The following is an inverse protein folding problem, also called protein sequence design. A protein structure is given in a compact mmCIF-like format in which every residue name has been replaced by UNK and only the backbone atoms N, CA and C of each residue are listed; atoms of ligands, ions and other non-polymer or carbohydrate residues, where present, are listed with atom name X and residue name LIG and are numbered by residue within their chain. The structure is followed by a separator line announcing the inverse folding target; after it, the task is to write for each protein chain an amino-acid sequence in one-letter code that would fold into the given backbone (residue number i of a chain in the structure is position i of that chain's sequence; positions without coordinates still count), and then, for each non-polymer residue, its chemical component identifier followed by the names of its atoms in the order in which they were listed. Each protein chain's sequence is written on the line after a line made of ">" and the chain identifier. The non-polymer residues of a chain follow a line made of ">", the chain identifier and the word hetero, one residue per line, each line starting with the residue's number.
data_IF_344151557199
#
_entry.id   IF_344151557199
#
_cell.length_a   1.000
_cell.length_b   1.000
_cell.length_c   1.000
_cell.angle_alpha   90.00
_cell.angle_beta   90.00
_cell.angle_gamma   90.00
#
_symmetry.space_group_name_H-M   'P 1'
#
loop_
_entity.id
_entity.type
_entity.pdbx_description
1 polymer ?
#
# COMPACT_ATOMS: atom_id res chain seq x y z
N UNK A 1 -54.86 49.30 30.68
CA UNK A 1 -56.15 48.49 30.12
C UNK A 1 -56.23 47.87 31.99
N UNK A 2 -57.82 47.65 32.03
CA UNK A 2 -58.18 47.66 33.28
C UNK A 2 -58.28 48.90 34.23
N UNK A 3 -58.86 49.72 35.08
CA UNK A 3 -60.34 49.78 35.40
C UNK A 3 -60.82 49.68 36.77
N UNK A 4 -61.16 50.92 37.00
CA UNK A 4 -62.64 50.69 38.34
C UNK A 4 -61.67 51.22 39.95
N UNK A 5 -62.12 51.72 41.00
CA UNK A 5 -63.65 52.54 40.65
C UNK A 5 -64.04 53.36 41.69
N UNK A 6 -65.25 53.84 41.41
CA UNK A 6 -65.24 55.50 42.15
C UNK A 6 -66.41 54.77 43.61
N UNK A 7 -66.65 55.42 44.38
CA UNK A 7 -68.08 55.92 44.73
C UNK A 7 -67.66 56.85 46.39
N UNK A 8 -68.44 57.99 46.13
CA UNK A 8 -69.76 58.60 46.12
C UNK A 8 -70.70 59.29 47.84
N UNK A 9 -70.29 59.55 48.22
CA UNK A 9 -71.48 60.94 49.02
C UNK A 9 -72.34 59.89 49.71
N UNK A 10 -72.52 60.75 50.83
CA UNK A 10 -74.19 60.93 51.42
C UNK A 10 -73.81 62.05 52.20
N UNK A 11 -75.02 62.93 52.53
CA UNK A 11 -75.28 63.99 53.70
C UNK A 11 -76.60 63.42 54.13
N UNK A 12 -76.47 63.82 55.36
CA UNK A 12 -77.71 64.08 56.63
C UNK A 12 -77.44 64.74 57.50
N UNK A 13 -78.68 65.27 57.66
CA UNK A 13 -79.06 66.27 58.53
C UNK A 13 -79.09 66.06 59.95
N UNK A 14 -79.40 67.21 60.48
CA UNK A 14 -78.93 67.30 62.39
C UNK A 14 -80.40 67.26 63.48
N UNK A 15 -80.23 66.82 64.60
CA UNK A 15 -81.08 66.73 65.66
C UNK A 15 -80.99 67.09 66.92
N UNK A 16 -81.66 67.76 67.31
CA UNK A 16 -80.58 68.45 68.31
C UNK A 16 -81.38 67.81 69.71
N UNK A 17 -80.53 67.49 70.76
CA UNK A 17 -81.44 67.16 72.48
C UNK A 17 -79.97 67.89 73.48
N UNK A 18 -80.70 68.90 73.91
CA UNK A 18 -80.04 69.91 75.18
C UNK A 18 -79.94 68.64 76.14
N UNK A 19 -78.63 68.49 76.99
CA UNK A 19 -78.53 68.13 77.95
C UNK A 19 -77.21 68.59 78.33
N UNK A 20 -77.96 69.01 79.60
CA UNK A 20 -77.15 69.90 80.31
C UNK A 20 -75.80 68.92 81.33
N UNK A 21 -74.46 69.26 81.80
CA UNK A 21 -73.75 68.92 82.59
C UNK A 21 -72.55 69.59 82.73
N UNK A 22 -72.13 70.10 83.16
CA UNK A 22 -71.22 70.47 84.00
C UNK A 22 -69.83 69.86 84.40
N UNK A 23 -69.08 69.26 83.65
CA UNK A 23 -67.56 68.55 84.19
C UNK A 23 -67.00 67.99 83.22
N UNK A 24 -66.83 68.51 81.67
CA UNK A 24 -66.32 68.04 80.55
C UNK A 24 -64.85 68.88 80.27
N UNK A 25 -64.57 69.77 80.67
CA UNK A 25 -63.10 70.36 80.43
C UNK A 25 -62.00 69.91 80.61
N UNK A 26 -61.77 68.34 81.81
CA UNK A 26 -60.26 67.43 81.79
C UNK A 26 -60.38 66.77 81.13
N UNK A 27 -61.71 65.76 80.83
CA UNK A 27 -61.85 64.82 79.83
C UNK A 27 -61.17 65.08 78.67
N UNK A 28 -62.12 66.15 77.88
CA UNK A 28 -61.12 66.56 76.37
C UNK A 28 -59.68 66.74 76.70
N UNK A 29 -58.74 67.18 77.91
CA UNK A 29 -58.13 67.85 77.92
C UNK A 29 -56.86 66.74 77.63
N UNK A 30 -57.52 65.87 78.74
CA UNK A 30 -56.67 64.40 78.62
C UNK A 30 -56.60 63.57 77.31
N UNK A 31 -57.80 63.39 76.53
CA UNK A 31 -57.56 62.88 75.32
C UNK A 31 -57.05 63.37 74.22
N UNK A 32 -56.77 65.05 74.56
CA UNK A 32 -55.95 65.59 73.32
C UNK A 32 -54.25 65.40 73.69
N UNK A 33 -53.92 65.03 75.10
CA UNK A 33 -52.90 64.79 75.28
C UNK A 33 -52.27 63.71 75.16
N UNK A 34 -53.04 62.73 75.15
CA UNK A 34 -53.07 61.26 74.67
C UNK A 34 -52.54 61.16 73.22
N UNK A 35 -53.73 61.72 72.39
CA UNK A 35 -53.76 61.86 70.67
C UNK A 35 -52.67 62.85 70.39
N UNK A 36 -51.80 63.77 71.16
CA UNK A 36 -51.03 64.42 70.66
C UNK A 36 -49.61 63.42 70.79
N UNK A 37 -49.07 62.79 72.17
CA UNK A 37 -48.59 61.73 72.73
C UNK A 37 -48.64 61.05 71.25
N UNK A 38 -49.75 60.43 71.35
CA UNK A 38 -49.83 59.12 70.02
C UNK A 38 -49.19 59.70 68.80
N UNK A 39 -49.56 60.76 68.65
CA UNK A 39 -48.98 61.30 66.88
C UNK A 39 -47.76 62.04 67.08
N UNK A 40 -47.28 62.08 68.34
CA UNK A 40 -45.91 62.17 68.36
C UNK A 40 -45.13 61.46 68.58
N UNK A 41 -45.44 59.87 68.78
CA UNK A 41 -44.91 58.67 68.84
C UNK A 41 -44.89 58.28 67.64
N UNK A 42 -45.78 57.84 66.78
CA UNK A 42 -45.82 57.97 65.12
C UNK A 42 -45.06 58.76 64.39
N UNK A 43 -44.93 59.84 64.76
CA UNK A 43 -44.15 60.57 64.11
C UNK A 43 -42.56 60.32 64.32
N UNK A 44 -41.97 60.15 65.66
CA UNK A 44 -41.24 59.46 66.17
C UNK A 44 -40.96 58.15 65.08
N UNK A 45 -41.61 57.30 65.69
CA UNK A 45 -41.30 55.94 64.95
C UNK A 45 -41.56 56.60 63.48
N UNK A 46 -42.18 56.79 62.87
CA UNK A 46 -42.02 57.19 61.11
C UNK A 46 -40.48 57.94 60.71
N UNK A 47 -40.23 59.38 61.63
CA UNK A 47 -38.70 59.67 61.16
C UNK A 47 -37.90 58.13 61.37
N UNK A 48 -37.89 57.10 62.37
CA UNK A 48 -36.86 56.12 62.54
C UNK A 48 -36.71 55.53 61.36
N UNK A 49 -37.77 54.97 61.11
CA UNK A 49 -37.97 54.04 59.91
C UNK A 49 -37.40 54.87 58.40
N UNK A 50 -37.84 56.21 58.29
CA UNK A 50 -37.20 56.77 56.89
C UNK A 50 -35.73 57.21 57.07
N UNK A 51 -35.24 57.39 58.45
CA UNK A 51 -33.80 56.83 58.81
C UNK A 51 -33.14 55.67 58.04
N UNK A 52 -33.43 54.45 58.92
CA UNK A 52 -33.46 53.15 58.59
C UNK A 52 -33.57 52.84 57.33
N UNK A 53 -34.64 53.62 56.10
CA UNK A 53 -35.10 53.29 54.11
C UNK A 53 -33.49 53.71 53.86
N UNK A 54 -33.24 55.53 54.47
CA UNK A 54 -32.47 55.89 54.18
C UNK A 54 -30.71 55.09 54.22
N UNK A 55 -30.54 54.95 55.19
CA UNK A 55 -29.33 53.88 55.70
C UNK A 55 -29.11 52.70 54.70
N UNK A 56 -30.48 51.49 54.63
CA UNK A 56 -30.43 50.81 53.23
C UNK A 56 -30.44 51.08 52.35
N UNK A 57 -31.06 52.60 51.57
CA UNK A 57 -30.50 52.70 50.39
C UNK A 57 -28.99 53.51 50.16
N UNK A 58 -28.41 54.02 50.91
CA UNK A 58 -26.96 54.34 51.10
C UNK A 58 -25.97 53.12 50.52
N UNK A 59 -26.37 51.71 51.33
CA UNK A 59 -25.63 50.21 51.44
C UNK A 59 -26.12 49.58 50.33
N UNK A 60 -27.32 49.87 49.76
CA UNK A 60 -27.58 49.19 48.51
C UNK A 60 -27.25 49.99 46.74
N UNK A 61 -26.65 51.49 46.92
CA UNK A 61 -26.18 52.02 46.20
C UNK A 61 -24.74 51.68 46.14
N UNK A 62 -24.06 51.63 47.22
CA UNK A 62 -22.45 51.24 47.60
C UNK A 62 -22.57 50.03 47.00
N UNK A 63 -23.28 48.60 47.13
CA UNK A 63 -23.45 47.87 46.55
C UNK A 63 -23.36 47.84 45.20
N UNK A 64 -24.50 48.21 44.57
CA UNK A 64 -24.49 48.52 43.06
C UNK A 64 -23.19 49.20 42.55
N UNK A 65 -22.83 49.95 42.84
CA UNK A 65 -21.14 50.64 42.37
C UNK A 65 -20.48 49.75 42.64
N UNK A 66 -20.54 48.86 43.69
CA UNK A 66 -19.51 47.70 43.76
C UNK A 66 -19.55 46.27 42.72
N UNK A 67 -20.78 45.84 42.15
CA UNK A 67 -21.48 45.23 41.46
C UNK A 67 -21.03 45.65 40.22
N UNK A 68 -20.96 46.74 39.80
CA UNK A 68 -20.87 47.85 38.43
C UNK A 68 -19.46 47.61 37.98
N UNK A 69 -18.27 48.03 39.13
CA UNK A 69 -16.65 48.28 38.75
C UNK A 69 -16.29 46.09 38.55
N UNK A 70 -17.45 45.33 39.38
CA UNK A 70 -16.88 43.80 39.01
C UNK A 70 -17.62 43.64 37.36
N UNK A 71 -18.46 43.87 36.96
CA UNK A 71 -19.40 43.61 35.75
C UNK A 71 -18.11 44.14 34.74
N UNK A 72 -17.61 45.62 35.07
CA UNK A 72 -16.43 45.89 33.95
C UNK A 72 -15.31 45.42 33.96
N UNK A 73 -14.57 44.77 35.02
CA UNK A 73 -13.28 44.08 35.25
C UNK A 73 -13.61 42.94 34.83
N UNK A 74 -15.01 41.87 34.67
CA UNK A 74 -15.06 40.97 33.64
C UNK A 74 -15.07 41.05 32.64
N UNK A 75 -15.78 42.01 32.14
CA UNK A 75 -15.65 42.41 30.61
C UNK A 75 -14.79 42.21 29.80
N UNK A 76 -13.79 43.52 30.82
CA UNK A 76 -12.65 43.60 30.16
C UNK A 76 -11.40 42.42 29.47
N UNK A 77 -11.37 41.62 30.97
CA UNK A 77 -10.87 40.46 31.00
C UNK A 77 -11.18 39.04 29.98
N UNK A 78 -13.03 39.65 29.56
CA UNK A 78 -13.14 38.22 28.86
C UNK A 78 -13.18 38.97 27.27
N UNK A 79 -12.92 39.99 26.89
CA UNK A 79 -12.27 41.01 25.84
C UNK A 79 -10.87 40.71 25.59
N UNK A 80 -10.21 40.96 26.70
CA UNK A 80 -8.58 40.60 26.63
C UNK A 80 -8.34 38.95 26.07
N UNK A 81 -9.49 37.57 26.99
CA UNK A 81 -8.56 36.67 26.47
C UNK A 81 -9.45 36.32 25.20
N UNK A 82 -10.68 36.97 24.87
CA UNK A 82 -11.16 36.81 23.35
C UNK A 82 -10.00 37.17 22.45
N UNK A 83 -9.31 38.11 22.41
CA UNK A 83 -8.65 38.98 21.45
C UNK A 83 -7.23 38.21 21.91
N UNK A 84 -7.00 37.53 22.94
CA UNK A 84 -5.83 36.64 23.28
C UNK A 84 -6.58 35.37 21.91
N UNK A 85 -7.34 34.72 22.58
CA UNK A 85 -8.02 33.26 21.94
C UNK A 85 -7.89 33.44 20.21
N UNK A 86 -8.00 34.47 19.74
CA UNK A 86 -8.45 35.07 18.45
C UNK A 86 -7.05 34.75 18.01
N UNK A 87 -5.92 35.22 18.08
CA UNK A 87 -4.60 35.45 17.84
C UNK A 87 -3.85 33.99 17.55
N UNK A 88 -4.39 33.34 18.58
CA UNK A 88 -3.56 31.92 18.98
C UNK A 88 -4.59 30.83 18.06
N UNK A 89 -5.35 30.93 17.43
CA UNK A 89 -6.49 30.54 16.78
C UNK A 89 -6.23 30.68 15.13
N UNK A 90 -5.74 31.70 14.81
CA UNK A 90 -5.26 32.17 13.64
C UNK A 90 -3.82 31.87 13.63
N UNK A 91 -2.88 31.69 14.47
CA UNK A 91 -1.52 31.43 14.42
C UNK A 91 -1.88 29.44 14.05
N UNK A 92 -2.37 28.73 15.19
CA UNK A 92 -2.87 27.48 14.38
C UNK A 92 -3.17 26.98 13.31
N UNK A 93 -4.46 27.90 12.57
CA UNK A 93 -4.88 27.80 11.57
C UNK A 93 -3.65 27.80 10.59
N UNK A 94 -2.48 29.00 10.54
CA UNK A 94 -1.79 29.03 9.57
C UNK A 94 -0.19 27.79 9.63
N UNK A 95 -0.13 27.53 10.59
CA UNK A 95 0.32 26.36 11.00
C UNK A 95 -0.22 25.10 10.66
N UNK A 96 -1.23 24.77 10.08
CA UNK A 96 -2.10 23.44 9.84
C UNK A 96 -2.12 24.09 8.80
N UNK A 97 -2.26 24.66 7.96
CA UNK A 97 -2.25 24.74 6.74
C UNK A 97 -1.02 24.34 5.97
N UNK A 98 0.57 24.93 6.43
CA UNK A 98 1.64 24.86 6.16
C UNK A 98 1.77 23.73 6.29
N UNK A 99 1.40 22.90 7.46
CA UNK A 99 1.99 21.13 7.68
C UNK A 99 0.93 20.50 6.64
N UNK A 100 0.27 21.13 6.28
CA UNK A 100 -0.87 20.20 4.98
C UNK A 100 -0.18 20.37 3.69
N UNK A 101 0.32 20.93 3.53
CA UNK A 101 0.97 21.44 1.69
C UNK A 101 2.30 20.74 2.42
N UNK A 102 3.18 20.68 3.65
CA UNK A 102 4.16 19.83 3.54
C UNK A 102 4.06 18.51 2.97
N UNK A 103 2.61 18.00 4.06
CA UNK A 103 2.07 16.39 3.73
C UNK A 103 1.90 16.52 2.72
N UNK A 104 0.97 17.21 1.50
CA UNK A 104 1.51 17.03 -0.15
C UNK A 104 2.34 16.72 -0.97
N UNK A 105 3.08 17.78 -0.58
CA UNK A 105 4.30 17.75 -1.50
C UNK A 105 5.19 16.09 -0.71
N UNK A 106 5.18 15.55 0.50
CA UNK A 106 5.95 14.17 0.86
C UNK A 106 5.51 13.20 0.36
N UNK A 107 3.87 13.68 0.18
CA UNK A 107 2.76 12.36 -0.53
C UNK A 107 3.28 12.16 -2.46
N UNK A 108 3.47 13.04 -2.47
CA UNK A 108 3.57 13.16 -4.19
C UNK A 108 4.71 12.62 -4.67
N UNK A 109 6.45 13.17 -3.69
CA UNK A 109 7.41 13.03 -3.81
C UNK A 109 7.55 11.39 -3.44
N UNK A 110 6.62 10.50 -2.65
CA UNK A 110 6.70 9.17 -2.10
C UNK A 110 5.84 8.59 -3.73
N UNK A 111 4.74 8.93 -4.37
CA UNK A 111 4.47 8.40 -5.36
C UNK A 111 5.80 8.32 -6.63
N UNK A 112 6.51 9.48 -6.78
CA UNK A 112 7.24 9.47 -7.65
C UNK A 112 8.36 8.34 -7.56
N UNK A 113 8.99 8.18 -6.10
CA UNK A 113 10.21 7.46 -5.99
C UNK A 113 9.10 5.82 -6.00
N UNK A 114 7.98 5.76 -5.56
CA UNK A 114 7.75 4.21 -5.99
C UNK A 114 7.56 4.27 -7.70
N UNK A 115 7.06 5.13 -8.39
CA UNK A 115 7.13 4.83 -9.75
C UNK A 115 8.92 4.86 -10.41
N UNK A 116 9.65 5.22 -10.06
CA UNK A 116 10.71 4.92 -9.93
C UNK A 116 11.26 3.15 -9.58
N UNK A 117 11.02 3.10 -8.65
CA UNK A 117 11.42 1.62 -8.01
C UNK A 117 10.59 0.54 -9.25
N UNK A 118 9.51 1.04 -9.79
CA UNK A 118 8.79 -0.55 -10.26
C UNK A 118 9.32 -0.43 -11.47
N UNK A 119 9.77 0.72 -12.04
CA UNK A 119 10.47 1.07 -13.66
C UNK A 119 11.82 0.50 -13.23
N UNK A 120 12.62 0.45 -12.42
CA UNK A 120 13.99 0.02 -11.88
C UNK A 120 14.07 -1.43 -11.62
N UNK A 121 12.68 -2.37 -11.75
CA UNK A 121 12.38 -3.73 -10.90
C UNK A 121 12.04 -4.34 -12.47
N UNK A 122 11.32 -3.38 -13.44
CA UNK A 122 11.27 -3.72 -14.46
C UNK A 122 12.68 -4.57 -15.70
N UNK A 123 13.01 -3.27 -15.73
CA UNK A 123 14.69 -3.00 -16.33
C UNK A 123 15.42 -4.56 -15.73
N UNK A 124 15.51 -4.55 -14.28
CA UNK A 124 16.39 -5.29 -13.46
C UNK A 124 15.67 -6.80 -14.18
N UNK A 125 14.48 -7.16 -14.19
CA UNK A 125 13.85 -8.47 -14.69
C UNK A 125 13.83 -8.48 -16.29
N UNK A 126 14.02 -7.89 -17.17
CA UNK A 126 14.68 -7.35 -18.45
C UNK A 126 16.46 -7.87 -18.21
N UNK A 127 16.60 -7.69 -17.83
CA UNK A 127 18.40 -7.92 -18.19
C UNK A 127 18.52 -9.39 -16.97
N UNK A 128 17.82 -9.40 -15.93
CA UNK A 128 18.38 -11.12 -15.73
C UNK A 128 17.94 -12.17 -17.13
N UNK A 129 16.83 -11.76 -17.97
CA UNK A 129 16.05 -12.62 -18.26
C UNK A 129 17.25 -12.75 -19.86
N UNK A 130 17.45 -10.93 -20.50
CA UNK A 130 18.67 -11.18 -21.38
C UNK A 130 20.09 -12.33 -20.57
N UNK A 131 20.12 -11.64 -19.72
CA UNK A 131 21.42 -12.69 -19.15
C UNK A 131 20.93 -13.95 -19.25
N UNK A 132 20.03 -14.76 -18.97
CA UNK A 132 20.04 -15.67 -18.45
C UNK A 132 20.37 -15.82 -19.93
N UNK A 133 19.69 -15.79 -21.26
CA UNK A 133 19.64 -16.18 -22.66
C UNK A 133 20.85 -15.88 -22.89
N UNK A 134 21.67 -15.45 -22.72
CA UNK A 134 23.92 -15.27 -23.13
C UNK A 134 24.25 -16.70 -22.41
N UNK A 135 24.00 -16.84 -21.08
CA UNK A 135 24.34 -18.31 -20.64
C UNK A 135 24.46 -19.98 -21.45
N UNK A 136 24.33 -19.38 -22.73
CA UNK A 136 24.58 -20.78 -23.34
C UNK A 136 26.22 -21.67 -22.77
N UNK A 137 25.31 -22.77 -22.47
CA UNK A 137 25.97 -23.90 -21.38
C UNK A 137 27.02 -24.35 -22.76
N UNK A 138 28.41 -23.86 -22.77
CA UNK A 138 29.47 -23.83 -23.35
C UNK A 138 29.75 -25.70 -24.21
N UNK A 139 28.66 -26.45 -23.54
CA UNK A 139 28.80 -28.06 -23.63
C UNK A 139 27.72 -28.36 -24.71
N UNK A 140 26.43 -27.00 -24.85
CA UNK A 140 25.69 -27.17 -25.29
C UNK A 140 24.65 -26.06 -26.14
N UNK A 141 25.62 -26.18 -27.24
CA UNK A 141 25.34 -24.76 -27.87
C UNK A 141 24.77 -24.12 -29.22
N UNK A 142 24.48 -25.19 -29.55
CA UNK A 142 23.82 -25.53 -30.82
C UNK A 142 22.40 -24.29 -30.88
N UNK A 143 22.60 -23.46 -31.39
CA UNK A 143 21.44 -22.42 -31.46
C UNK A 143 20.01 -22.77 -31.39
N UNK A 144 18.77 -22.45 -30.91
CA UNK A 144 17.82 -23.12 -30.47
C UNK A 144 17.45 -22.83 -31.99
N UNK A 145 17.08 -22.13 -32.79
CA UNK A 145 16.40 -22.49 -33.95
C UNK A 145 17.05 -23.47 -35.13
N UNK A 146 18.11 -24.26 -34.69
CA UNK A 146 18.46 -25.51 -34.92
C UNK A 146 17.34 -26.47 -35.08
N UNK A 147 16.65 -26.90 -34.38
CA UNK A 147 15.43 -27.48 -33.63
C UNK A 147 14.65 -27.39 -35.34
N UNK A 148 14.42 -29.17 -35.34
CA UNK A 148 13.88 -29.43 -36.51
C UNK A 148 14.85 -29.37 -37.83
N UNK A 149 15.47 -28.94 -37.71
CA UNK A 149 16.68 -28.58 -39.21
C UNK A 149 17.29 -29.76 -39.32
N UNK A 150 17.71 -30.04 -40.77
CA UNK A 150 18.17 -31.22 -41.43
C UNK A 150 19.86 -30.67 -41.42
N UNK A 151 20.78 -32.08 -41.28
CA UNK A 151 22.25 -31.42 -41.02
C UNK A 151 23.04 -32.84 -41.31
N UNK A 152 24.16 -32.98 -41.40
CA UNK A 152 25.21 -34.39 -41.41
C UNK A 152 26.48 -33.89 -40.74
N UNK A 153 26.59 -35.21 -40.18
CA UNK A 153 27.47 -35.01 -38.97
C UNK A 153 29.08 -36.22 -39.89
N UNK A 154 29.48 -34.71 -40.38
CA UNK A 154 30.66 -35.25 -41.48
C UNK A 154 32.14 -35.28 -40.48
N UNK A 155 32.74 -36.10 -40.58
CA UNK A 155 34.40 -36.39 -40.40
C UNK A 155 35.55 -35.70 -41.63
N UNK A 156 35.24 -34.47 -42.02
CA UNK A 156 35.51 -33.80 -43.31
C UNK A 156 37.10 -34.69 -43.65
N UNK A 157 38.16 -34.85 -43.00
CA UNK A 157 39.40 -35.46 -42.71
C UNK A 157 39.61 -36.71 -43.76
N UNK A 158 38.72 -37.41 -42.98
CA UNK A 158 38.33 -38.92 -43.67
C UNK A 158 37.30 -38.95 -44.40
N UNK A 159 36.91 -37.47 -44.94
CA UNK A 159 35.66 -37.66 -45.90
C UNK A 159 34.29 -39.01 -45.34
N UNK A 160 34.47 -39.32 -44.37
CA UNK A 160 33.01 -40.03 -44.12
C UNK A 160 32.01 -39.15 -43.21
N UNK A 161 30.47 -39.51 -43.11
CA UNK A 161 29.81 -39.59 -42.47
C UNK A 161 29.37 -40.26 -41.70
N UNK A 162 28.46 -39.81 -40.66
CA UNK A 162 27.71 -40.87 -40.05
C UNK A 162 26.39 -41.46 -40.63
N UNK A 163 26.26 -42.50 -40.85
CA UNK A 163 24.65 -43.29 -42.05
C UNK A 163 24.33 -44.01 -41.06
N UNK A 164 22.95 -44.00 -41.11
CA UNK A 164 21.63 -44.66 -40.38
C UNK A 164 21.02 -45.81 -41.42
N UNK A 165 21.85 -46.40 -42.66
CA UNK A 165 21.65 -47.13 -42.97
C UNK A 165 22.70 -48.96 -42.71
N UNK A 166 23.33 -49.11 -41.94
CA UNK A 166 23.41 -49.78 -41.87
C UNK A 166 22.59 -50.94 -41.21
N UNK A 167 23.12 -52.10 -41.65
CA UNK A 167 21.73 -53.83 -41.01
C UNK A 167 20.29 -53.23 -40.57
N UNK A 168 19.89 -52.86 -42.42
CA UNK A 168 18.42 -52.54 -42.74
C UNK A 168 18.22 -51.12 -41.60
N UNK A 169 19.06 -49.87 -41.37
CA UNK A 169 19.18 -48.86 -40.53
C UNK A 169 19.27 -49.84 -38.83
N UNK A 170 19.14 -50.55 -38.39
CA UNK A 170 19.32 -50.74 -37.25
C UNK A 170 20.63 -50.46 -36.48
N UNK A 171 21.32 -50.13 -37.04
CA UNK A 171 22.79 -49.37 -36.84
C UNK A 171 22.92 -48.16 -37.50
N UNK A 172 23.59 -47.67 -36.68
CA UNK A 172 25.22 -46.43 -37.23
C UNK A 172 25.93 -46.70 -37.59
N UNK A 173 26.49 -46.31 -38.71
CA UNK A 173 28.38 -46.59 -39.34
C UNK A 173 28.76 -45.45 -39.78
N UNK A 174 30.23 -45.52 -39.63
CA UNK A 174 31.26 -44.37 -40.47
C UNK A 174 30.66 -44.86 -41.76
N UNK A 175 30.57 -44.02 -42.83
CA UNK A 175 30.33 -44.43 -44.48
C UNK A 175 30.81 -43.09 -45.05
N UNK A 176 31.64 -43.32 -46.45
CA UNK A 176 31.67 -42.66 -47.39
C UNK A 176 30.63 -41.82 -47.36
N UNK A 177 30.89 -39.93 -47.27
CA UNK A 177 30.44 -38.59 -47.35
C UNK A 177 29.43 -39.07 -48.77
N UNK A 178 28.67 -38.96 -48.60
CA UNK A 178 27.16 -38.63 -50.11
C UNK A 178 26.41 -38.24 -50.04
N UNK A 179 26.44 -36.62 -50.44
CA UNK A 179 25.13 -36.06 -50.46
C UNK A 179 23.97 -36.57 -51.21
N UNK A 180 23.76 -37.62 -51.82
CA UNK A 180 23.09 -38.50 -52.60
C UNK A 180 22.23 -39.26 -51.55
N UNK A 181 23.12 -39.64 -50.56
CA UNK A 181 22.80 -41.22 -49.77
C UNK A 181 21.14 -40.44 -48.55
N UNK A 182 20.24 -40.95 -48.96
CA UNK A 182 19.27 -40.72 -47.98
C UNK A 182 19.60 -41.31 -46.72
N UNK A 183 20.60 -42.08 -46.39
CA UNK A 183 20.68 -42.19 -44.53
C UNK A 183 21.61 -41.43 -44.06
N UNK A 184 22.41 -40.51 -44.66
CA UNK A 184 23.01 -39.48 -44.20
C UNK A 184 22.41 -38.58 -43.67
N UNK A 185 21.25 -37.70 -44.01
CA UNK A 185 20.82 -36.78 -43.48
C UNK A 185 20.06 -36.88 -42.33
N UNK A 186 20.19 -36.10 -41.46
CA UNK A 186 19.71 -36.24 -40.00
C UNK A 186 18.81 -35.01 -39.70
N UNK A 187 17.98 -35.34 -38.75
CA UNK A 187 16.94 -33.85 -38.11
C UNK A 187 17.61 -34.02 -36.70
N UNK A 188 17.49 -32.58 -35.72
CA UNK A 188 18.02 -32.40 -34.76
C UNK A 188 16.74 -31.90 -34.04
N UNK A 189 16.49 -32.29 -32.79
CA UNK A 189 15.34 -31.94 -32.00
C UNK A 189 15.83 -31.61 -30.82
N UNK A 190 15.19 -30.42 -30.21
CA UNK A 190 15.55 -30.45 -28.62
C UNK A 190 14.83 -31.40 -28.01
N UNK A 191 14.94 -32.00 -26.65
CA UNK A 191 14.31 -32.47 -25.92
C UNK A 191 13.18 -32.25 -25.04
N UNK A 192 13.48 -30.84 -24.61
CA UNK A 192 12.56 -29.81 -23.87
C UNK A 192 12.76 -28.39 -24.67
N UNK A 193 11.33 -28.05 -25.73
CA UNK A 193 11.89 -26.68 -26.32
C UNK A 193 11.92 -25.44 -25.67
N UNK A 194 11.19 -25.74 -23.97
CA UNK A 194 11.19 -24.20 -23.34
C UNK A 194 12.86 -24.53 -22.15
N UNK A 195 13.70 -25.39 -22.64
CA UNK A 195 14.38 -25.15 -21.64
C UNK A 195 15.76 -24.55 -22.82
N UNK A 196 16.74 -23.76 -22.61
CA UNK A 196 17.57 -23.18 -23.61
C UNK A 196 18.65 -24.44 -23.15
N UNK A 197 18.84 -24.94 -22.60
CA UNK A 197 20.13 -25.63 -22.29
C UNK A 197 19.60 -27.49 -22.51
N UNK A 198 18.50 -27.48 -22.85
CA UNK A 198 17.89 -29.17 -23.22
C UNK A 198 19.11 -29.36 -23.74
N UNK A 199 19.07 -31.18 -23.91
CA UNK A 199 19.95 -31.87 -24.99
C UNK A 199 19.19 -31.94 -26.17
N UNK A 200 19.82 -32.32 -27.08
CA UNK A 200 19.40 -32.59 -28.39
C UNK A 200 19.00 -34.06 -28.58
N UNK A 201 18.19 -34.22 -29.51
CA UNK A 201 18.08 -35.79 -30.24
C UNK A 201 18.28 -35.87 -31.48
N UNK A 202 18.97 -37.02 -32.15
CA UNK A 202 19.70 -36.70 -33.67
C UNK A 202 18.74 -38.22 -34.36
N UNK A 203 17.85 -37.98 -35.33
CA UNK A 203 17.23 -38.87 -35.77
C UNK A 203 17.19 -38.60 -36.94
N UNK A 204 16.83 -39.64 -37.96
CA UNK A 204 16.61 -39.93 -39.37
C UNK A 204 15.78 -41.08 -39.47
N UNK A 205 14.49 -40.40 -40.62
CA UNK A 205 13.01 -40.73 -40.11
C UNK A 205 12.43 -40.86 -38.63
N UNK A 206 12.46 -42.35 -38.19
CA UNK A 206 11.26 -42.20 -36.58
C UNK A 206 12.59 -43.31 -36.39
N UNK A 207 13.63 -43.22 -35.98
CA UNK A 207 14.90 -43.79 -35.28
C UNK A 207 15.94 -42.78 -35.27
N UNK A 208 16.21 -42.93 -34.06
CA UNK A 208 17.44 -41.99 -33.27
C UNK A 208 18.61 -42.51 -32.79
N UNK A 209 19.81 -41.26 -32.61
CA UNK A 209 20.74 -41.63 -32.64
C UNK A 209 21.24 -42.34 -31.12
N UNK A 210 21.37 -43.34 -30.93
CA UNK A 210 21.27 -44.54 -29.12
C UNK A 210 22.52 -44.67 -29.05
N UNK A 211 23.28 -44.30 -28.05
CA UNK A 211 24.54 -44.73 -27.56
C UNK A 211 23.81 -45.72 -26.20
N UNK A 212 24.48 -47.31 -26.99
CA UNK A 212 24.13 -48.69 -26.30
C UNK A 212 25.23 -48.90 -25.53
N UNK A 213 25.14 -48.85 -24.04
CA UNK A 213 26.26 -49.73 -23.23
C UNK A 213 25.96 -51.28 -23.55
N UNK A 214 27.27 -52.08 -24.12
CA UNK A 214 27.08 -52.91 -24.62
C UNK A 214 27.69 -53.70 -23.24
N UNK A 215 27.05 -54.55 -22.96
CA UNK A 215 27.42 -55.59 -21.91
C UNK A 215 28.53 -56.57 -22.17
N UNK A 216 29.35 -56.08 -22.99
CA UNK A 216 30.62 -57.05 -24.19
C UNK A 216 31.40 -55.71 -24.10
N UNK A 217 31.61 -54.70 -23.77
CA UNK A 217 32.35 -54.15 -23.34
C UNK A 217 33.36 -52.96 -24.19
N UNK A 218 32.27 -52.46 -25.60
CA UNK A 218 32.59 -51.41 -26.50
C UNK A 218 31.43 -50.34 -27.08
N UNK A 219 31.11 -49.36 -26.28
CA UNK A 219 30.35 -49.10 -27.10
C UNK A 219 29.48 -48.84 -28.42
N UNK A 220 28.48 -49.06 -28.98
CA UNK A 220 27.65 -49.06 -30.14
C UNK A 220 26.68 -48.50 -30.75
N UNK A 221 27.30 -47.41 -31.52
CA UNK A 221 26.12 -46.36 -31.93
C UNK A 221 24.47 -47.08 -32.52
N UNK A 222 23.65 -47.28 -31.89
CA UNK A 222 22.03 -47.54 -32.60
C UNK A 222 21.65 -46.56 -33.15
N UNK A 223 20.59 -47.10 -33.42
CA UNK A 223 19.67 -46.29 -34.84
C UNK A 223 18.64 -46.98 -34.00
N UNK A 224 17.57 -46.44 -33.01
CA UNK A 224 16.91 -47.05 -32.38
C UNK A 224 15.14 -46.22 -32.45
N UNK A 225 14.05 -47.01 -32.24
CA UNK A 225 13.01 -45.97 -31.78
C UNK A 225 13.15 -45.09 -30.32
N UNK A 226 12.37 -43.47 -30.28
CA UNK A 226 12.31 -42.93 -29.24
C UNK A 226 11.98 -43.62 -27.94
N UNK A 227 13.04 -43.82 -27.07
CA UNK A 227 13.13 -44.19 -25.75
C UNK A 227 12.28 -43.86 -24.86
N UNK A 228 11.64 -44.04 -23.38
CA UNK A 228 11.18 -43.71 -22.47
C UNK A 228 11.49 -43.76 -21.14
N UNK A 229 11.71 -42.27 -20.09
CA UNK A 229 12.32 -42.97 -18.80
C UNK A 229 13.50 -42.93 -18.37
N UNK A 230 14.20 -43.53 -17.61
CA UNK A 230 15.58 -43.52 -17.72
C UNK A 230 16.74 -44.05 -19.41
N UNK A 231 16.02 -44.71 -20.13
CA UNK A 231 16.75 -45.33 -21.28
C UNK A 231 17.11 -43.54 -22.43
N UNK A 232 15.56 -42.85 -22.36
CA UNK A 232 15.87 -41.99 -22.74
C UNK A 232 16.91 -40.83 -23.24
N UNK A 233 17.85 -40.86 -21.69
CA UNK A 233 19.14 -40.59 -21.86
C UNK A 233 20.14 -40.89 -22.76
N UNK A 234 20.07 -42.21 -23.40
CA UNK A 234 20.77 -42.72 -23.78
C UNK A 234 20.81 -42.22 -25.48
N UNK A 235 20.07 -41.31 -26.01
CA UNK A 235 19.43 -40.86 -27.15
C UNK A 235 19.48 -39.17 -27.06
N UNK A 236 20.24 -38.71 -25.49
CA UNK A 236 20.33 -37.54 -25.33
C UNK A 236 21.73 -36.71 -25.86
N UNK A 237 22.06 -35.93 -26.08
CA UNK A 237 22.79 -35.28 -27.10
C UNK A 237 23.51 -33.50 -26.77
N UNK A 238 24.83 -33.78 -25.94
CA UNK A 238 25.10 -32.22 -25.96
C UNK A 238 26.10 -32.09 -26.98
N UNK A 239 25.85 -31.13 -27.58
CA UNK A 239 25.87 -30.74 -29.08
C UNK A 239 27.25 -29.25 -29.22
N UNK A 240 27.86 -29.10 -28.38
CA UNK A 240 29.21 -28.40 -27.87
C UNK A 240 30.41 -28.13 -28.95
N UNK A 241 30.58 -26.20 -29.19
CA UNK A 241 31.85 -26.32 -29.63
C UNK A 241 33.30 -27.04 -29.59
N UNK A 242 33.96 -27.04 -30.09
CA UNK A 242 35.27 -27.85 -29.50
C UNK A 242 36.32 -26.61 -29.34
N UNK A 243 36.01 -25.35 -29.40
CA UNK A 243 36.52 -24.43 -28.67
C UNK A 243 38.30 -24.01 -29.71
N UNK A 244 38.87 -25.29 -30.31
CA UNK A 244 40.44 -25.20 -30.77
C UNK A 244 40.05 -24.97 -32.21
N UNK A 245 38.59 -25.02 -32.87
CA UNK A 245 38.71 -24.56 -34.45
C UNK A 245 37.34 -24.33 -34.83
N UNK A 246 36.90 -23.16 -36.03
CA UNK A 246 35.76 -23.05 -36.13
C UNK A 246 35.25 -24.30 -36.74
N UNK A 247 33.63 -24.53 -36.45
CA UNK A 247 32.96 -25.42 -37.57
C UNK A 247 33.29 -26.92 -37.11
N UNK A 248 34.16 -27.44 -35.76
CA UNK A 248 34.35 -28.45 -35.47
C UNK A 248 33.56 -28.88 -33.41
N UNK A 249 32.85 -29.64 -34.05
CA UNK A 249 31.84 -29.75 -32.89
C UNK A 249 31.97 -31.02 -32.20
N UNK A 250 31.32 -31.38 -30.95
CA UNK A 250 31.71 -32.37 -29.93
C UNK A 250 30.18 -32.96 -29.85
N UNK A 251 29.94 -34.48 -29.78
CA UNK A 251 28.67 -34.94 -29.47
C UNK A 251 29.27 -35.67 -28.71
N UNK A 252 28.60 -35.39 -27.14
CA UNK A 252 28.60 -35.49 -25.87
C UNK A 252 27.63 -36.58 -25.64
N UNK A 253 27.29 -37.72 -24.94
CA UNK A 253 26.14 -38.50 -25.11
C UNK A 253 25.89 -38.44 -23.14
N UNK A 254 24.79 -37.84 -22.92
CA UNK A 254 24.11 -37.87 -21.30
C UNK A 254 24.26 -38.89 -20.54
N UNK A 255 23.21 -40.08 -21.39
CA UNK A 255 23.02 -40.96 -20.39
C UNK A 255 24.62 -42.27 -20.43
N UNK A 256 25.77 -41.85 -21.42
CA UNK A 256 27.02 -42.48 -21.20
C UNK A 256 27.86 -41.97 -21.20
N UNK A 257 27.75 -40.63 -21.38
CA UNK A 257 29.48 -39.60 -20.72
C UNK A 257 30.35 -39.82 -21.54
N UNK A 258 30.12 -39.65 -22.36
CA UNK A 258 31.58 -40.20 -23.81
C UNK A 258 31.35 -39.52 -24.80
N UNK A 259 31.85 -39.37 -26.10
CA UNK A 259 32.13 -38.62 -27.32
C UNK A 259 31.91 -39.33 -27.91
N UNK A 260 30.68 -38.89 -29.44
CA UNK A 260 31.10 -39.81 -30.12
C UNK A 260 32.39 -39.45 -31.30
N UNK A 261 33.08 -40.47 -31.37
CA UNK A 261 34.48 -40.60 -32.58
C UNK A 261 34.11 -40.93 -34.14
N UNK A 262 33.81 -39.82 -35.25
CA UNK A 262 33.95 -40.94 -36.48
C UNK A 262 35.40 -41.36 -37.15
N UNK A 263 35.43 -41.95 -36.74
CA UNK A 263 37.02 -42.64 -37.55
C UNK A 263 36.88 -44.15 -38.57
N UNK A 264 37.77 -43.94 -39.84
CA UNK A 264 37.60 -44.85 -40.60
C UNK A 264 37.43 -46.42 -39.96
N UNK A 265 36.56 -47.31 -40.25
CA UNK A 265 36.37 -48.52 -39.73
C UNK A 265 35.74 -49.06 -38.53
N UNK A 266 35.88 -47.75 -37.41
CA UNK A 266 34.86 -47.73 -36.60
C UNK A 266 34.68 -46.53 -35.74
N UNK A 267 33.46 -46.40 -34.75
CA UNK A 267 32.97 -45.57 -34.57
C UNK A 267 33.20 -44.84 -33.38
N UNK A 268 33.83 -44.93 -32.17
CA UNK A 268 34.52 -44.71 -31.00
C UNK A 268 35.93 -44.90 -30.26
N UNK A 269 36.91 -44.19 -29.59
CA UNK A 269 37.68 -44.71 -28.55
C UNK A 269 37.17 -43.93 -27.19
N UNK A 270 37.46 -45.46 -26.01
CA UNK A 270 37.34 -45.00 -24.90
C UNK A 270 38.16 -43.80 -24.75
N UNK A 271 38.12 -42.63 -24.17
CA UNK A 271 38.88 -41.29 -23.47
C UNK A 271 39.04 -41.95 -21.84
#
# INVERSE_FOLDING_TARGET
>A
MQANSMSSSTSGKPVFKNGNSSGKTTDLQQKKAEAEAEIEAARKKEEERIKEDLAAFKELKAEFSTLRKQLEEVNQKAEADRSSNEKEMKHIREKLELSQEEAQEMADSCEGYKRKLDSAQEELAKVKKEKKALERDEWNNLDPECHGRQFNIINVYARIALDFGADNGTRCHAWNWDPKNGSQPMTVERVNTGDSNSPWTIRSGNRYLELRDPSSGSYQPMCSARRSGSEARNQEWLIGFNGYRPGHYWLWNEGQRCYLKLVSGDLFKNG
#
